data_IF_662983393833
#
_entry.id   IF_662983393833
#
_cell.length_a   1.000
_cell.length_b   1.000
_cell.length_c   1.000
_cell.angle_alpha   90.00
_cell.angle_beta   90.00
_cell.angle_gamma   90.00
#
_symmetry.space_group_name_H-M   'P 1'
#
loop_
_entity.id
_entity.type
_entity.pdbx_description
1 polymer ?
#
# COMPACT_ATOMS: atom_id res chain seq x y z
N UNK A 1 -24.66 19.40 -9.95
CA UNK A 1 -23.88 17.82 -9.71
C UNK A 1 -22.72 18.00 -8.77
N UNK A 2 -23.48 16.69 -7.71
CA UNK A 2 -23.00 16.44 -6.14
C UNK A 2 -21.60 16.62 -5.88
N UNK A 3 -20.42 17.80 -5.64
CA UNK A 3 -19.53 17.42 -5.51
C UNK A 3 -19.22 15.89 -4.47
N UNK A 4 -18.98 14.85 -5.10
CA UNK A 4 -18.68 13.83 -4.17
C UNK A 4 -17.61 14.01 -3.79
N UNK A 5 -17.12 13.76 -2.39
CA UNK A 5 -16.01 13.84 -1.43
C UNK A 5 -15.26 12.61 -2.02
N UNK A 6 -13.87 12.40 -2.71
CA UNK A 6 -13.16 11.62 -3.20
C UNK A 6 -12.46 11.04 -2.14
N UNK A 7 -12.49 9.55 -2.18
CA UNK A 7 -12.08 8.81 -1.14
C UNK A 7 -10.55 8.90 -0.96
N UNK A 8 -9.73 8.97 -0.41
CA UNK A 8 -8.00 8.67 -0.49
C UNK A 8 -8.27 8.04 0.29
N UNK A 9 -7.27 6.85 -0.10
CA UNK A 9 -6.84 5.72 0.72
C UNK A 9 -5.13 5.52 0.12
N UNK A 10 -4.13 5.24 1.50
CA UNK A 10 -3.07 4.93 1.64
C UNK A 10 -2.85 3.09 1.55
N UNK A 11 -2.13 3.56 0.16
CA UNK A 11 -1.93 1.94 -0.30
C UNK A 11 -0.27 1.11 -0.20
N UNK A 12 -0.22 0.39 0.64
CA UNK A 12 0.97 -0.14 0.28
C UNK A 12 1.72 -1.95 0.23
N UNK A 13 2.21 -2.49 -0.24
CA UNK A 13 2.09 -3.91 -0.51
C UNK A 13 3.96 -4.30 0.16
N UNK A 14 3.50 -5.39 0.49
CA UNK A 14 4.98 -6.20 1.00
C UNK A 14 5.37 -7.62 0.23
N UNK A 15 6.20 -7.72 0.47
CA UNK A 15 6.72 -9.30 -0.08
C UNK A 15 8.15 -9.24 0.46
N UNK A 16 8.71 -11.16 0.24
CA UNK A 16 9.59 -11.51 0.49
C UNK A 16 10.86 -11.04 -0.26
N UNK A 17 12.12 -10.39 0.15
CA UNK A 17 12.79 -10.36 -1.18
C UNK A 17 13.83 -11.43 -1.38
N UNK A 18 13.71 -11.40 -2.84
CA UNK A 18 14.37 -12.28 -3.76
C UNK A 18 15.85 -12.07 -3.09
N UNK A 19 16.24 -13.14 -2.73
CA UNK A 19 17.99 -13.49 -2.40
C UNK A 19 18.59 -14.30 -3.88
N UNK A 20 18.14 -14.60 -4.48
CA UNK A 20 18.36 -15.15 -6.32
C UNK A 20 18.14 -14.81 -6.97
N UNK A 21 19.16 -14.71 -8.54
CA UNK A 21 18.49 -14.72 -9.94
C UNK A 21 17.34 -15.57 -10.04
N UNK A 22 16.47 -14.95 -10.86
CA UNK A 22 15.28 -15.19 -11.48
C UNK A 22 14.20 -15.68 -10.15
N UNK A 23 14.66 -15.16 -9.08
CA UNK A 23 13.11 -15.35 -7.82
C UNK A 23 12.42 -14.17 -8.24
N UNK A 24 11.29 -14.72 -8.11
CA UNK A 24 9.95 -13.47 -8.27
C UNK A 24 8.71 -13.92 -7.02
N UNK A 25 9.31 -13.37 -6.02
CA UNK A 25 7.94 -13.81 -4.56
C UNK A 25 6.99 -12.93 -5.07
N UNK A 26 5.89 -13.74 -4.84
CA UNK A 26 4.73 -13.11 -4.86
C UNK A 26 4.32 -11.58 -3.75
N UNK A 27 3.94 -10.58 -3.89
CA UNK A 27 3.11 -10.31 -3.25
C UNK A 27 2.65 -10.60 -2.02
N UNK A 28 2.92 -10.79 -0.49
CA UNK A 28 1.96 -11.30 0.43
C UNK A 28 1.19 -10.32 1.04
N UNK A 29 1.24 -9.48 1.30
CA UNK A 29 0.48 -8.31 1.32
C UNK A 29 -0.05 -7.05 1.07
N UNK A 30 -1.38 -6.75 1.57
CA UNK A 30 -1.98 -5.73 0.63
C UNK A 30 -2.48 -4.95 2.11
N UNK A 31 -1.92 -3.06 1.87
CA UNK A 31 -2.01 -2.64 3.29
C UNK A 31 -3.27 -1.77 2.33
N UNK A 32 -4.08 -1.34 3.33
CA UNK A 32 -4.94 -0.34 3.18
C UNK A 32 -5.29 0.85 4.20
N UNK A 33 -5.30 2.10 3.74
CA UNK A 33 -5.52 2.93 5.28
C UNK A 33 -6.13 4.10 4.91
N UNK A 34 -7.12 4.27 5.99
CA UNK A 34 -8.12 5.25 5.78
C UNK A 34 -8.36 6.07 7.26
N UNK A 35 -8.21 7.26 7.58
CA UNK A 35 -7.81 7.97 8.62
C UNK A 35 -7.21 7.42 9.56
N UNK A 36 -7.64 6.74 10.83
CA UNK A 36 -6.70 6.05 11.79
C UNK A 36 -7.16 4.74 11.74
N UNK A 37 -7.67 3.93 10.69
CA UNK A 37 -7.61 2.47 10.54
C UNK A 37 -6.79 1.92 9.43
N UNK A 38 -5.93 0.55 9.71
CA UNK A 38 -5.62 0.19 8.93
C UNK A 38 -5.94 -1.28 9.11
N UNK A 39 -5.90 -1.92 7.47
CA UNK A 39 -6.36 -2.92 7.37
C UNK A 39 -5.60 -4.00 5.99
N UNK A 40 -4.72 -4.69 6.64
CA UNK A 40 -3.72 -5.62 6.26
C UNK A 40 -4.07 -6.64 5.65
N UNK A 41 -4.43 -6.79 4.37
CA UNK A 41 -4.65 -8.26 3.71
C UNK A 41 -3.52 -9.30 3.31
N UNK A 42 -3.31 -10.29 4.19
CA UNK A 42 -2.42 -11.11 3.88
C UNK A 42 -2.38 -12.17 1.87
N UNK A 43 -2.65 -11.51 1.14
CA UNK A 43 -2.79 -11.65 0.14
C UNK A 43 -2.33 -13.32 0.20
N UNK A 44 -0.83 -13.77 0.23
CA UNK A 44 -0.33 -14.90 0.33
C UNK A 44 -1.21 -15.95 0.73
N UNK A 45 -2.33 -15.88 1.96
CA UNK A 45 -2.93 -16.83 2.07
C UNK A 45 -4.27 -16.75 1.78
N UNK A 46 -4.45 -16.10 0.93
CA UNK A 46 -6.12 -15.95 0.35
C UNK A 46 -6.01 -17.04 -0.54
N UNK A 47 -7.14 -18.40 -0.83
CA UNK A 47 -7.46 -19.09 -1.63
C UNK A 47 -7.80 -18.91 -3.00
N UNK A 48 -8.44 -17.48 -2.71
CA UNK A 48 -9.26 -16.77 -4.04
C UNK A 48 -9.08 -15.57 -3.72
N UNK A 49 -9.08 -14.62 -4.74
CA UNK A 49 -8.82 -12.91 -4.39
C UNK A 49 -10.79 -12.74 -4.59
N UNK A 50 -11.36 -12.17 -3.47
CA UNK A 50 -12.68 -11.47 -3.49
C UNK A 50 -12.86 -10.24 -4.17
N UNK A 51 -14.01 -10.85 -5.10
CA UNK A 51 -14.62 -10.02 -6.07
C UNK A 51 -14.54 -8.51 -5.93
N UNK A 52 -15.53 -8.27 -4.02
CA UNK A 52 -15.28 -6.96 -3.55
C UNK A 52 -14.22 -5.99 -3.24
N UNK A 53 -12.93 -7.24 -3.65
CA UNK A 53 -11.81 -6.44 -3.40
C UNK A 53 -11.03 -5.60 -4.81
N UNK A 54 -11.82 -6.85 -5.65
CA UNK A 54 -10.83 -6.60 -6.89
C UNK A 54 -12.25 -4.92 -7.74
N UNK A 55 -13.37 -5.10 -7.26
CA UNK A 55 -14.40 -4.13 -7.18
C UNK A 55 -14.39 -2.21 -6.63
N UNK A 56 -13.65 -2.91 -5.01
CA UNK A 56 -12.79 -1.94 -4.49
C UNK A 56 -11.51 -0.95 -5.01
N UNK A 57 -10.42 -1.64 -5.56
CA UNK A 57 -9.20 -1.41 -6.55
C UNK A 57 -9.91 -0.45 -7.91
N UNK A 58 -10.86 -0.89 -8.28
CA UNK A 58 -10.93 -0.32 -9.22
C UNK A 58 -12.17 0.90 -9.37
N UNK A 59 -12.80 1.27 -8.23
CA UNK A 59 -13.24 2.07 -7.75
C UNK A 59 -12.60 3.31 -8.07
N UNK A 60 -13.80 4.26 -9.09
CA UNK A 60 -13.11 5.40 -10.06
C UNK A 60 -13.49 6.43 -8.25
N UNK A 61 -14.53 6.26 -7.56
CA UNK A 61 -14.31 7.06 -6.23
C UNK A 61 -13.80 7.04 -5.02
N UNK A 62 -12.49 6.56 -5.70
CA UNK A 62 -11.41 6.27 -5.09
C UNK A 62 -10.05 6.73 -5.55
N UNK A 63 -9.58 7.41 -4.38
CA UNK A 63 -8.16 7.69 -5.07
C UNK A 63 -7.03 7.13 -4.14
N UNK A 64 -5.98 5.95 -4.52
CA UNK A 64 -4.97 5.13 -4.12
C UNK A 64 -4.20 5.99 -3.89
N UNK A 65 -3.05 6.14 -2.93
CA UNK A 65 -2.33 6.99 -2.94
C UNK A 65 -0.88 6.33 -2.34
N UNK A 66 0.58 6.20 -2.52
CA UNK A 66 1.21 5.27 -1.92
C UNK A 66 2.82 5.62 -2.59
N UNK A 67 4.06 5.66 -1.61
CA UNK A 67 4.67 6.37 -2.02
C UNK A 67 5.91 4.90 -2.76
N UNK A 68 6.15 5.24 -3.78
CA UNK A 68 6.81 4.60 -4.82
C UNK A 68 5.95 3.33 -5.17
N UNK A 69 4.40 3.75 -5.06
CA UNK A 69 3.53 3.04 -5.45
C UNK A 69 3.12 2.25 -6.80
N UNK A 70 3.66 3.13 -7.94
CA UNK A 70 3.67 2.50 -9.01
C UNK A 70 4.07 0.97 -9.42
N UNK A 71 5.46 0.39 -8.24
CA UNK A 71 5.48 -0.63 -8.44
C UNK A 71 4.53 -1.46 -7.58
N UNK A 72 3.82 -1.21 -6.93
CA UNK A 72 3.21 -2.19 -6.08
C UNK A 72 1.87 -2.41 -6.37
N UNK A 73 1.85 -1.34 -7.55
CA UNK A 73 0.06 -1.89 -8.27
C UNK A 73 0.62 -2.95 -9.71
N UNK A 74 1.73 -2.62 -9.94
CA UNK A 74 2.42 -3.71 -11.28
C UNK A 74 2.85 -4.92 -10.92
N UNK A 75 3.33 -4.85 -9.28
CA UNK A 75 3.10 -6.54 -8.69
C UNK A 75 2.02 -7.04 -7.96
N UNK A 76 1.06 -6.35 -7.64
CA UNK A 76 -0.18 -7.00 -7.64
C UNK A 76 -0.87 -7.35 -8.85
N UNK A 77 -0.78 -6.49 -10.15
CA UNK A 77 -1.37 -6.87 -10.86
C UNK A 77 -1.08 -7.85 -11.75
N UNK A 78 0.46 -8.00 -11.51
CA UNK A 78 1.40 -9.65 -12.53
C UNK A 78 0.98 -10.81 -11.52
N UNK A 79 0.86 -10.75 -10.00
CA UNK A 79 0.57 -11.66 -9.45
C UNK A 79 -0.94 -12.35 -8.90
N UNK A 80 -1.26 -10.93 -9.52
CA UNK A 80 -2.76 -11.77 -8.77
C UNK A 80 -3.86 -10.94 -9.83
N UNK A 81 -3.59 -10.51 -11.12
CA UNK A 81 -4.52 -9.91 -11.75
C UNK A 81 -5.56 -8.46 -10.82
N UNK A 82 -4.66 -7.89 -9.72
CA UNK A 82 -5.50 -7.09 -9.24
C UNK A 82 -5.07 -5.68 -9.54
N UNK A 83 -5.93 -5.00 -10.56
CA UNK A 83 -5.64 -3.77 -11.37
C UNK A 83 -6.16 -2.80 -10.23
N UNK A 84 -5.73 -1.46 -10.36
CA UNK A 84 -6.28 -0.08 -9.82
C UNK A 84 -7.04 0.60 -10.95
N UNK A 85 -7.38 1.45 -11.40
CA UNK A 85 -8.19 2.59 -11.96
C UNK A 85 -6.94 3.50 -11.80
N UNK A 86 -6.54 4.56 -13.27
CA UNK A 86 -6.16 5.31 -13.29
C UNK A 86 -5.74 6.84 -12.28
N UNK A 87 -6.84 6.20 -11.03
CA UNK A 87 -6.66 7.41 -9.87
C UNK A 87 -5.49 6.88 -8.68
N UNK A 88 -4.18 6.46 -8.88
CA UNK A 88 -2.66 6.20 -8.41
C UNK A 88 -2.02 7.93 -7.65
N UNK A 89 -1.80 8.44 -7.24
CA UNK A 89 -1.05 9.13 -6.85
C UNK A 89 0.05 8.71 -6.22
N UNK A 90 1.15 8.79 -6.75
CA UNK A 90 2.68 8.67 -6.44
C UNK A 90 3.40 9.69 -6.37
N UNK A 91 3.56 10.38 -4.95
CA UNK A 91 3.89 11.60 -4.54
C UNK A 91 5.10 10.93 -4.73
N UNK A 92 6.50 10.90 -6.06
CA UNK A 92 7.41 10.29 -5.76
C UNK A 92 8.50 11.53 -5.00
N UNK A 93 8.00 12.60 -4.22
CA UNK A 93 8.73 13.22 -3.72
C UNK A 93 8.47 13.19 -2.23
N UNK A 94 9.44 12.20 -1.69
CA UNK A 94 9.40 10.83 -0.42
C UNK A 94 10.04 11.76 0.46
N UNK A 95 10.95 13.01 0.42
CA UNK A 95 11.10 13.80 0.72
C UNK A 95 10.79 14.92 0.84
N UNK A 96 9.68 15.56 0.38
CA UNK A 96 8.67 16.37 0.86
C UNK A 96 7.22 16.05 1.40
N UNK A 97 7.12 15.20 1.16
CA UNK A 97 6.29 13.65 1.96
C UNK A 97 6.40 14.29 3.56
N UNK A 98 8.04 13.81 4.01
CA UNK A 98 8.26 14.12 5.54
C UNK A 98 8.48 15.20 5.79
N UNK A 99 9.07 15.95 5.17
CA UNK A 99 9.48 17.51 5.49
C UNK A 99 7.80 18.39 5.67
N UNK A 100 6.91 17.81 4.99
CA UNK A 100 5.75 18.87 4.99
C UNK A 100 4.89 18.63 6.50
N UNK A 101 4.69 17.17 6.83
CA UNK A 101 4.23 16.12 7.67
C UNK A 101 5.10 15.70 9.23
N UNK A 102 6.26 16.44 8.84
CA UNK A 102 7.30 15.93 10.18
C UNK A 102 7.41 14.51 10.20
N UNK A 103 6.62 13.93 9.29
CA UNK A 103 6.69 12.00 9.66
C UNK A 103 7.93 11.63 9.02
N UNK A 104 8.92 11.76 9.61
CA UNK A 104 10.50 11.05 9.31
C UNK A 104 10.52 9.35 9.82
N UNK A 105 9.77 8.78 8.50
CA UNK A 105 9.86 7.06 8.96
C UNK A 105 11.38 6.16 8.72
N UNK A 106 12.06 6.24 9.65
CA UNK A 106 13.24 5.06 9.83
C UNK A 106 12.28 3.92 9.27
N UNK A 107 12.97 3.73 7.75
CA UNK A 107 12.51 1.98 7.03
C UNK A 107 13.69 1.09 7.64
N UNK A 108 13.21 0.29 9.25
CA UNK A 108 13.99 -0.48 9.27
C UNK A 108 14.66 -1.21 8.50
N UNK A 109 16.03 -1.29 8.06
CA UNK A 109 15.86 -3.16 6.84
C UNK A 109 15.71 -4.24 7.77
N UNK A 110 15.54 -4.72 9.04
CA UNK A 110 15.54 -5.79 9.79
C UNK A 110 13.97 -5.93 8.92
N UNK A 111 13.31 -4.80 8.96
CA UNK A 111 11.90 -5.36 8.67
C UNK A 111 11.52 -5.26 6.95
N UNK A 112 11.79 -4.30 6.80
CA UNK A 112 11.61 -3.85 5.04
C UNK A 112 12.31 -5.34 4.52
N UNK A 113 12.93 -6.13 4.94
CA UNK A 113 13.74 -6.73 4.30
C UNK A 113 13.42 -8.36 4.68
N UNK A 114 12.54 -8.17 6.01
CA UNK A 114 11.71 -9.37 6.73
C UNK A 114 11.00 -10.03 5.88
N UNK A 115 10.22 -11.48 6.38
CA UNK A 115 9.70 -12.47 5.41
C UNK A 115 8.51 -11.98 5.21
N UNK A 116 7.82 -11.78 4.79
CA UNK A 116 6.48 -10.78 4.92
C UNK A 116 5.26 -12.45 4.14
N UNK A 117 5.97 -13.18 3.75
CA UNK A 117 5.00 -14.62 3.89
C UNK A 117 5.01 -15.56 5.19
N UNK A 118 5.22 -14.73 6.16
CA UNK A 118 4.81 -15.51 7.31
C UNK A 118 3.38 -15.64 7.53
N UNK A 119 2.86 -16.77 8.26
CA UNK A 119 1.20 -16.81 8.37
C UNK A 119 0.61 -16.10 9.85
N UNK A 120 1.46 -15.69 10.73
CA UNK A 120 1.85 -14.66 11.50
C UNK A 120 2.77 -13.55 11.60
N UNK A 121 2.46 -12.28 11.50
CA UNK A 121 2.98 -10.93 11.32
C UNK A 121 3.75 -10.96 12.81
N UNK A 122 4.98 -10.40 13.12
CA UNK A 122 4.93 -9.71 14.12
C UNK A 122 4.18 -8.54 14.52
N UNK A 123 4.29 -7.90 15.95
CA UNK A 123 3.96 -6.43 15.98
C UNK A 123 4.98 -6.02 15.10
N UNK A 124 5.66 -5.80 15.24
CA UNK A 124 6.98 -5.04 14.03
C UNK A 124 6.50 -4.49 12.90
N UNK A 125 6.39 -6.18 12.59
CA UNK A 125 5.92 -6.38 10.83
C UNK A 125 4.40 -5.47 10.46
N UNK A 126 3.62 -5.43 11.63
CA UNK A 126 1.86 -4.52 11.54
C UNK A 126 1.93 -3.50 11.84
N UNK A 127 3.22 -3.52 12.65
CA UNK A 127 3.40 -1.75 13.11
C UNK A 127 3.85 -1.09 11.78
N UNK A 128 4.96 -1.34 11.35
CA UNK A 128 5.45 -0.78 10.58
C UNK A 128 4.33 -0.94 8.93
N UNK A 129 3.65 -1.48 8.84
CA UNK A 129 2.98 -1.83 7.69
C UNK A 129 1.88 -0.77 7.76
N UNK A 130 1.04 -0.58 8.95
CA UNK A 130 0.17 0.61 8.93
C UNK A 130 1.00 1.73 9.25
N UNK A 131 2.12 2.09 9.73
CA UNK A 131 2.56 3.24 9.62
C UNK A 131 2.95 3.86 8.21
N UNK A 132 3.24 2.79 7.28
CA UNK A 132 3.67 3.04 5.76
C UNK A 132 2.20 3.43 5.02
N UNK A 133 1.13 2.79 5.02
CA UNK A 133 0.15 3.19 4.50
C UNK A 133 -0.77 4.07 5.10
N UNK A 134 -0.56 4.83 6.56
CA UNK A 134 -1.07 5.40 7.28
C UNK A 134 -0.10 7.12 6.62
N UNK A 135 1.32 6.85 6.94
CA UNK A 135 1.52 8.02 5.69
C UNK A 135 1.66 8.27 4.39
N UNK A 136 1.17 7.31 3.84
CA UNK A 136 0.85 7.33 2.57
C UNK A 136 -0.56 8.11 2.14
N UNK A 137 -1.60 7.90 3.34
CA UNK A 137 -2.77 8.39 3.41
C UNK A 137 -2.80 9.85 3.47
N UNK A 138 -1.46 10.20 4.83
CA UNK A 138 -2.00 11.33 5.14
C UNK A 138 -1.27 12.22 4.14
N UNK A 139 -0.57 12.35 3.11
CA UNK A 139 0.25 12.56 2.04
C UNK A 139 -0.53 13.02 1.15
N UNK A 140 -1.33 11.68 1.10
CA UNK A 140 -2.41 12.17 0.15
C UNK A 140 -3.74 13.16 0.67
N UNK A 141 -3.59 12.88 1.81
CA UNK A 141 -4.91 13.91 2.22
C UNK A 141 -4.50 15.59 2.27
N UNK A 142 -3.31 15.31 2.22
CA UNK A 142 -2.68 17.09 2.04
C UNK A 142 -2.07 17.43 0.80
N UNK A 143 -2.04 16.69 -0.38
CA UNK A 143 -1.97 17.11 -1.48
C UNK A 143 -3.63 16.64 -2.60
N UNK A 144 -4.37 16.64 -2.15
CA UNK A 144 -5.66 16.30 -2.69
C UNK A 144 -6.74 16.96 -1.70
N UNK A 145 -6.05 18.29 -0.83
CA UNK A 145 -6.94 19.18 -0.13
C UNK A 145 -6.74 20.18 -1.14
N UNK A 146 -7.86 20.52 -1.94
CA UNK A 146 -8.07 21.90 -2.46
C UNK A 146 -8.47 23.09 -1.53
#
# INVERSE_FOLDING_TARGET
MYNREEIVVGLDVEWKPNYRVGQNNKAATLQLCVDTDCLIIQLFYLDYIPATLTDFLKDSNVTFVGVEVSRDVDKLSDDYGLETEDNIVDPGLKEIASQVLGLYMEKPRHITRSNWQVRVLSDEQIEYACIDAYASYRIGQELLKE
#
